data_IF_108554775452
#
_entry.id   IF_108554775452
#
_cell.length_a   1.000
_cell.length_b   1.000
_cell.length_c   1.000
_cell.angle_alpha   90.00
_cell.angle_beta   90.00
_cell.angle_gamma   90.00
#
_symmetry.space_group_name_H-M   'P 1'
#
loop_
_entity.id
_entity.type
_entity.pdbx_description
1 polymer ?
#
# COMPACT_ATOMS: atom_id res chain seq x y z
N UNK A 1 10.74 -19.58 14.33
CA UNK A 1 9.89 -18.37 13.48
C UNK A 1 10.54 -17.71 12.73
N UNK A 2 10.64 -17.88 10.99
CA UNK A 2 10.86 -17.71 10.28
C UNK A 2 10.78 -15.97 10.21
N UNK A 3 11.71 -15.37 9.30
CA UNK A 3 11.33 -13.88 9.21
C UNK A 3 10.16 -13.79 7.55
N UNK A 4 9.29 -13.18 7.72
CA UNK A 4 8.42 -11.83 6.53
C UNK A 4 9.25 -12.41 5.56
N UNK A 5 9.21 -12.64 4.45
CA UNK A 5 9.60 -12.90 3.23
C UNK A 5 9.54 -11.37 2.25
N UNK A 6 7.95 -10.92 2.77
CA UNK A 6 7.94 -9.49 2.37
C UNK A 6 8.97 -8.40 2.94
N UNK A 7 8.97 -8.80 4.35
CA UNK A 7 9.80 -8.13 4.67
C UNK A 7 11.69 -8.16 4.53
N UNK A 8 11.86 -9.17 4.41
CA UNK A 8 13.42 -9.89 3.45
C UNK A 8 13.69 -9.34 2.11
N UNK A 9 12.60 -9.29 0.96
CA UNK A 9 12.58 -8.81 0.03
C UNK A 9 12.85 -7.73 0.11
N UNK A 10 12.04 -6.39 0.53
CA UNK A 10 11.59 -5.04 0.82
C UNK A 10 12.82 -4.62 1.04
N UNK A 11 13.67 -5.65 2.12
CA UNK A 11 14.93 -5.24 2.92
C UNK A 11 15.97 -5.18 1.94
N UNK A 12 16.15 -5.80 1.02
CA UNK A 12 17.05 -6.26 -0.24
C UNK A 12 17.42 -5.11 -1.04
N UNK A 13 16.17 -4.99 -1.56
CA UNK A 13 15.62 -4.52 -2.75
C UNK A 13 15.28 -2.67 -2.69
N UNK A 14 14.84 -2.66 -1.62
CA UNK A 14 14.52 -0.90 -0.77
C UNK A 14 13.33 -0.82 -1.71
N UNK A 15 13.35 0.87 -1.64
CA UNK A 15 12.01 1.23 -2.06
C UNK A 15 10.82 1.42 -1.60
N UNK A 16 9.79 2.05 -2.20
CA UNK A 16 8.22 2.28 -1.97
C UNK A 16 7.51 1.99 -2.15
N UNK A 17 6.26 1.15 -1.28
CA UNK A 17 4.93 0.11 -1.74
C UNK A 17 3.88 1.17 -2.34
N UNK A 18 3.46 1.03 -3.38
CA UNK A 18 2.55 2.03 -3.89
C UNK A 18 1.51 0.98 -4.10
N UNK A 19 0.70 1.30 -3.34
CA UNK A 19 -0.96 0.65 -3.29
C UNK A 19 -2.15 1.42 -4.03
N UNK A 20 -3.12 0.77 -4.79
CA UNK A 20 -3.73 1.53 -5.78
C UNK A 20 -5.19 0.96 -5.99
N UNK A 21 -6.43 1.67 -5.81
CA UNK A 21 -7.52 0.49 -5.56
C UNK A 21 -7.95 0.69 -7.34
N UNK A 22 -8.48 -0.91 -7.71
CA UNK A 22 -9.27 -0.93 -8.79
C UNK A 22 -10.66 -0.75 -8.44
N UNK A 23 -11.18 0.66 -9.44
CA UNK A 23 -12.05 0.75 -10.02
C UNK A 23 -13.06 -0.19 -10.76
N UNK A 24 -14.32 -0.32 -10.66
CA UNK A 24 -15.40 -0.69 -11.08
C UNK A 24 -16.50 0.28 -11.12
N UNK A 25 -16.98 0.75 -11.72
CA UNK A 25 -18.47 1.23 -12.07
C UNK A 25 -19.46 0.89 -11.15
N UNK A 26 -20.01 -0.74 -11.06
CA UNK A 26 -21.15 -1.14 -10.72
C UNK A 26 -20.94 -1.57 -9.42
N UNK A 27 -19.69 -1.46 -8.86
CA UNK A 27 -19.06 -1.65 -7.00
C UNK A 27 -19.74 -0.24 -6.37
N UNK A 28 -20.53 -0.84 -5.45
CA UNK A 28 -20.35 0.90 -4.49
C UNK A 28 -19.12 1.14 -3.64
N UNK A 29 -18.83 2.29 -3.62
CA UNK A 29 -18.06 2.51 -2.29
C UNK A 29 -18.32 3.00 -1.24
N UNK A 30 -17.78 2.25 -0.27
CA UNK A 30 -18.04 2.80 1.31
C UNK A 30 -18.29 4.08 2.05
N UNK A 31 -17.06 4.45 1.23
CA UNK A 31 -16.90 6.23 0.97
C UNK A 31 -17.83 6.73 -0.04
N UNK A 32 -18.37 7.16 0.30
CA UNK A 32 -19.73 7.50 -1.26
C UNK A 32 -19.05 9.16 -2.09
N UNK A 33 -18.10 9.65 -1.57
CA UNK A 33 -16.99 10.89 -2.15
C UNK A 33 -16.11 10.23 -2.74
N UNK A 34 -15.88 9.40 -2.51
CA UNK A 34 -14.54 8.69 -3.80
C UNK A 34 -14.81 8.83 -4.88
N UNK A 35 -14.81 9.49 -6.02
CA UNK A 35 -14.89 9.79 -7.27
C UNK A 35 -13.58 8.87 -7.90
N UNK A 36 -12.31 9.46 -7.18
CA UNK A 36 -10.67 9.16 -8.11
C UNK A 36 -10.41 7.91 -7.25
N UNK A 37 -9.51 7.15 -7.63
CA UNK A 37 -8.51 6.49 -6.78
C UNK A 37 -7.62 7.43 -5.79
N UNK A 38 -7.40 6.75 -4.18
CA UNK A 38 -6.61 7.35 -3.28
C UNK A 38 -5.38 6.70 -3.53
N UNK A 39 -4.21 6.85 -3.91
CA UNK A 39 -2.66 6.08 -4.05
C UNK A 39 -2.25 6.27 -2.88
N UNK A 40 -1.62 4.79 -1.60
CA UNK A 40 -0.92 4.89 -0.49
C UNK A 40 0.63 4.47 -0.76
N UNK A 41 1.69 5.59 -1.02
CA UNK A 41 2.86 4.75 -1.09
C UNK A 41 3.64 5.16 0.54
N UNK A 42 3.55 3.44 0.55
CA UNK A 42 4.11 3.28 2.03
C UNK A 42 5.67 2.87 2.02
N UNK A 43 6.37 3.60 3.21
CA UNK A 43 7.57 3.52 3.59
C UNK A 43 7.75 1.95 3.93
N UNK A 44 8.34 1.43 3.63
CA UNK A 44 8.47 -0.06 3.84
C UNK A 44 10.06 -0.46 4.51
N UNK A 45 10.36 0.44 5.32
CA UNK A 45 11.72 0.28 6.24
C UNK A 45 11.15 1.07 7.16
N UNK A 46 12.35 0.36 8.51
CA UNK A 46 12.39 0.47 9.63
C UNK A 46 10.89 0.72 10.43
N UNK A 47 11.25 1.53 11.48
CA UNK A 47 10.26 2.18 12.74
C UNK A 47 9.24 0.87 13.64
N UNK A 48 8.24 0.63 13.75
CA UNK A 48 7.73 -0.55 14.20
C UNK A 48 8.60 -1.66 13.42
N UNK A 49 8.63 -2.13 12.53
CA UNK A 49 8.55 -3.22 12.03
C UNK A 49 10.24 -3.75 12.14
N UNK A 50 11.62 -2.71 12.90
CA UNK A 50 12.59 -3.38 12.74
C UNK A 50 12.83 -2.79 14.30
N UNK A 51 11.48 -2.75 15.09
CA UNK A 51 11.83 -2.08 16.29
C UNK A 51 12.38 -3.52 17.15
N UNK A 52 13.04 -3.15 18.26
CA UNK A 52 12.88 -4.55 19.39
C UNK A 52 12.06 -3.94 20.88
N UNK A 53 11.55 -4.99 21.18
CA UNK A 53 10.57 -4.79 22.21
C UNK A 53 10.96 -6.20 23.33
N UNK A 54 10.74 -5.53 24.40
CA UNK A 54 10.40 -6.77 25.55
C UNK A 54 9.51 -6.54 26.23
N UNK A 55 9.16 -7.20 27.17
CA UNK A 55 8.47 -7.02 28.52
C UNK A 55 9.31 -7.29 29.81
N UNK A 56 8.85 -5.83 30.49
CA UNK A 56 10.20 -5.08 31.62
C UNK A 56 9.42 -5.89 33.05
N UNK A 57 10.57 -6.90 33.48
CA UNK A 57 9.66 -7.65 34.12
C UNK A 57 9.75 -7.10 36.03
N UNK A 58 9.76 -6.19 36.00
CA UNK A 58 9.99 -5.48 37.19
C UNK A 58 10.22 -4.10 37.28
N UNK A 59 9.67 -3.45 39.05
CA UNK A 59 10.37 -1.96 38.44
C UNK A 59 12.08 -1.60 38.18
N UNK A 60 12.23 -0.51 37.77
CA UNK A 60 13.71 -0.27 37.05
C UNK A 60 13.57 1.16 36.22
N UNK A 61 14.78 1.12 35.97
CA UNK A 61 15.24 2.03 35.21
C UNK A 61 15.48 1.56 33.37
N UNK A 62 14.09 2.54 33.06
CA UNK A 62 14.74 2.45 31.20
C UNK A 62 15.48 3.43 30.68
N UNK A 63 16.55 3.08 29.98
CA UNK A 63 17.46 3.92 29.34
C UNK A 63 17.88 3.78 27.52
N UNK A 64 17.90 4.75 26.53
CA UNK A 64 18.31 4.74 25.56
C UNK A 64 19.69 5.09 25.55
N UNK A 65 20.19 4.71 24.56
CA UNK A 65 21.85 5.01 24.59
C UNK A 65 22.78 5.03 23.34
N UNK A 66 22.68 6.23 22.95
CA UNK A 66 23.62 6.35 21.52
C UNK A 66 25.06 6.78 21.59
N UNK A 67 25.95 5.57 20.99
CA UNK A 67 27.85 5.79 21.25
C UNK A 67 28.32 5.79 19.43
N UNK A 68 28.60 7.12 19.45
CA UNK A 68 29.49 7.72 18.16
C UNK A 68 30.69 6.67 18.14
N UNK A 69 30.69 6.47 16.59
CA UNK A 69 31.60 5.45 16.42
C UNK A 69 33.35 6.78 16.30
N UNK A 70 32.89 7.63 16.27
CA UNK A 70 33.84 8.44 16.37
C UNK A 70 34.69 8.61 17.53
N UNK A 71 34.33 7.76 18.42
CA UNK A 71 34.95 7.85 19.93
C UNK A 71 34.27 9.62 20.80
N UNK A 72 33.27 9.80 20.24
CA UNK A 72 32.91 11.10 21.13
C UNK A 72 32.11 10.28 22.18
N UNK A 73 31.90 11.34 23.11
CA UNK A 73 30.59 11.37 23.92
C UNK A 73 29.45 10.74 24.10
N UNK A 74 28.86 9.20 24.82
CA UNK A 74 27.55 8.72 24.57
C UNK A 74 26.63 9.63 24.80
N UNK A 75 25.70 9.66 23.99
CA UNK A 75 24.45 10.28 24.87
C UNK A 75 23.47 9.14 25.70
N UNK A 76 22.94 9.52 26.78
CA UNK A 76 22.19 8.58 27.15
C UNK A 76 20.85 9.73 27.94
N UNK A 77 19.71 8.64 27.67
CA UNK A 77 18.33 9.38 27.70
C UNK A 77 17.50 8.49 28.24
N UNK A 78 17.01 9.08 29.46
CA UNK A 78 16.09 8.62 30.44
C UNK A 78 14.47 8.05 29.64
N UNK A 79 14.13 7.20 29.80
CA UNK A 79 12.94 7.16 28.84
C UNK A 79 11.71 6.70 29.90
N UNK A 80 11.99 5.85 31.19
CA UNK A 80 11.02 5.61 32.01
C UNK A 80 11.81 5.37 32.94
N UNK A 81 11.14 5.31 34.05
CA UNK A 81 11.27 4.88 35.72
C UNK A 81 10.07 3.91 35.86
N UNK A 82 9.91 2.99 35.76
CA UNK A 82 8.88 1.70 36.47
C UNK A 82 9.43 1.39 37.53
N UNK A 83 8.06 2.41 38.44
CA UNK A 83 8.21 2.15 39.99
C UNK A 83 6.96 1.08 40.30
N UNK A 84 6.03 0.45 39.69
CA UNK A 84 4.73 0.03 39.84
C UNK A 84 4.51 -1.34 39.43
N UNK A 85 5.84 -1.59 39.53
CA UNK A 85 6.04 -3.11 38.95
C UNK A 85 6.38 -3.10 37.45
N UNK A 86 6.47 -4.68 36.49
CA UNK A 86 6.93 -4.62 35.22
C UNK A 86 6.26 -3.69 34.33
N UNK A 87 6.26 -3.87 33.33
CA UNK A 87 5.58 -3.04 31.43
C UNK A 87 5.94 -3.56 30.27
N UNK A 88 6.35 -2.75 29.51
CA UNK A 88 6.64 -2.88 28.13
C UNK A 88 7.51 -1.89 27.80
N UNK A 89 8.72 -2.22 26.67
CA UNK A 89 9.05 -1.15 26.33
C UNK A 89 9.81 -1.49 24.70
N UNK A 90 9.72 -0.64 24.13
CA UNK A 90 10.65 -0.86 22.68
C UNK A 90 11.51 0.17 22.06
N UNK A 91 12.09 0.07 21.37
CA UNK A 91 13.26 0.67 20.72
C UNK A 91 12.79 0.86 19.31
N UNK A 92 12.72 1.97 18.49
CA UNK A 92 12.91 1.87 17.11
C UNK A 92 13.98 3.21 16.40
N UNK A 93 14.01 2.70 15.11
CA UNK A 93 14.90 3.27 14.26
C UNK A 93 14.29 3.66 12.44
N UNK A 94 14.81 4.63 12.47
CA UNK A 94 14.79 4.93 10.94
C UNK A 94 16.27 5.23 10.31
N UNK A 95 16.56 5.23 8.61
CA UNK A 95 17.40 6.32 8.15
C UNK A 95 17.22 7.28 7.28
N UNK A 96 18.32 8.53 7.75
CA UNK A 96 18.15 9.72 6.28
C UNK A 96 18.42 9.18 5.49
N UNK A 97 18.91 8.11 4.98
CA UNK A 97 19.01 7.81 3.50
C UNK A 97 17.58 7.35 2.52
N UNK A 98 17.10 6.04 3.99
CA UNK A 98 16.16 5.43 3.34
C UNK A 98 14.89 6.24 3.47
N UNK A 99 14.74 7.25 4.38
CA UNK A 99 13.76 8.22 4.30
C UNK A 99 13.58 9.22 3.31
N UNK A 100 14.85 9.55 2.08
CA UNK A 100 15.05 10.60 1.23
C UNK A 100 14.72 9.41 -0.35
N UNK A 101 14.87 8.58 0.16
CA UNK A 101 14.37 7.34 -1.28
C UNK A 101 13.14 7.36 -1.53
N UNK A 102 12.17 7.35 0.08
CA UNK A 102 11.17 7.06 0.31
C UNK A 102 10.30 8.41 -0.79
N UNK A 103 10.95 9.76 0.07
CA UNK A 103 10.52 11.23 -0.56
C UNK A 103 10.71 11.12 -2.13
N UNK A 104 11.62 10.89 -2.70
CA UNK A 104 12.57 10.62 -4.02
C UNK A 104 11.07 9.91 -4.65
N UNK A 105 11.48 8.59 -4.09
CA UNK A 105 9.66 7.87 -5.00
C UNK A 105 8.67 8.21 -4.88
N UNK A 106 7.98 8.57 -3.88
CA UNK A 106 6.44 9.44 -4.01
C UNK A 106 6.23 10.74 -4.95
N UNK A 107 7.47 11.49 -4.69
CA UNK A 107 7.53 13.21 -5.58
C UNK A 107 7.28 12.33 -7.44
N UNK A 108 8.12 10.99 -7.49
CA UNK A 108 8.58 10.84 -9.00
C UNK A 108 7.28 10.11 -9.69
N UNK A 109 6.62 9.04 -8.11
CA UNK A 109 5.39 8.41 -8.76
C UNK A 109 4.36 9.75 -8.99
N UNK A 110 4.21 10.56 -8.07
CA UNK A 110 3.18 11.63 -8.45
C UNK A 110 3.55 12.40 -9.34
N UNK A 111 4.55 13.12 -9.94
CA UNK A 111 4.88 13.82 -10.99
C UNK A 111 3.94 12.63 -12.15
N UNK A 112 4.35 11.51 -12.75
CA UNK A 112 4.06 10.58 -13.56
C UNK A 112 2.40 10.36 -13.41
N UNK A 113 1.88 10.28 -12.25
CA UNK A 113 0.29 10.48 -12.21
C UNK A 113 -0.20 11.62 -12.45
N UNK A 114 0.60 13.00 -12.77
CA UNK A 114 0.22 14.28 -12.37
C UNK A 114 -0.63 14.43 -11.28
N UNK A 115 -0.76 13.98 -10.51
CA UNK A 115 -1.73 13.94 -8.90
C UNK A 115 -0.57 14.38 -7.72
N UNK A 116 -1.32 15.67 -7.05
CA UNK A 116 -0.87 16.21 -5.68
C UNK A 116 -0.15 15.19 -4.60
N UNK A 117 0.69 15.37 -4.34
CA UNK A 117 1.29 14.95 -2.98
C UNK A 117 0.98 15.21 -1.87
N UNK A 118 0.48 14.55 -0.81
CA UNK A 118 0.80 14.63 1.04
C UNK A 118 1.24 13.49 1.35
N UNK A 119 2.19 14.02 2.65
CA UNK A 119 2.72 13.31 3.22
C UNK A 119 2.46 13.69 4.74
N UNK A 120 2.00 12.34 5.78
CA UNK A 120 1.92 12.57 6.57
C UNK A 120 2.54 11.72 7.81
N UNK A 121 2.49 12.54 9.08
CA UNK A 121 3.31 12.53 10.40
C UNK A 121 2.92 12.76 11.13
N UNK A 122 2.91 12.63 12.76
CA UNK A 122 2.57 13.04 13.94
C UNK A 122 3.44 13.92 14.60
N UNK A 123 4.25 14.72 13.56
CA UNK A 123 5.37 15.54 14.07
C UNK A 123 5.48 16.82 15.37
N UNK A 124 3.99 16.54 15.99
CA UNK A 124 3.65 17.89 16.68
C UNK A 124 3.60 16.82 18.23
N UNK A 125 3.90 15.88 18.52
CA UNK A 125 4.62 14.60 19.38
C UNK A 125 5.92 13.97 18.97
N UNK A 126 6.10 13.83 18.00
CA UNK A 126 7.50 13.26 17.97
C UNK A 126 8.33 14.08 16.81
N UNK A 127 8.49 15.17 17.44
CA UNK A 127 9.16 16.25 17.38
C UNK A 127 10.61 16.32 16.37
N UNK A 128 11.22 15.53 16.61
CA UNK A 128 12.36 15.08 16.39
C UNK A 128 12.55 13.69 15.09
N UNK A 129 12.04 12.65 15.75
CA UNK A 129 11.24 11.51 14.28
C UNK A 129 10.79 11.60 13.52
N UNK A 130 9.51 12.35 13.33
CA UNK A 130 8.71 12.50 12.73
C UNK A 130 8.68 14.28 11.82
N UNK A 131 9.62 14.68 12.51
CA UNK A 131 10.02 15.92 12.36
C UNK A 131 11.67 15.51 11.23
N UNK A 132 12.22 15.02 11.05
CA UNK A 132 13.00 14.62 10.25
C UNK A 132 12.70 13.91 8.57
N UNK A 133 11.68 13.32 9.17
CA UNK A 133 10.45 12.84 7.67
C UNK A 133 10.31 14.17 6.97
N UNK A 134 9.09 14.92 7.86
CA UNK A 134 8.87 16.32 7.19
C UNK A 134 10.26 17.35 6.59
N UNK A 135 11.13 17.21 7.18
CA UNK A 135 12.44 18.13 7.11
C UNK A 135 12.96 17.21 6.01
N UNK A 136 13.25 15.76 5.61
CA UNK A 136 13.67 15.03 4.02
C UNK A 136 12.60 15.56 2.78
N UNK A 137 11.48 15.37 3.28
CA UNK A 137 10.59 15.70 2.44
C UNK A 137 10.51 17.23 1.52
N UNK A 138 10.10 18.25 2.27
CA UNK A 138 10.38 19.42 2.15
C UNK A 138 11.89 20.52 2.01
N UNK A 139 12.96 19.37 1.67
CA UNK A 139 14.59 19.83 1.32
C UNK A 139 14.40 19.06 0.02
N UNK A 140 14.14 18.01 -0.51
CA UNK A 140 13.97 17.27 -1.34
C UNK A 140 12.98 18.01 -2.43
N UNK A 141 11.85 18.57 -1.98
CA UNK A 141 10.97 18.91 -2.56
C UNK A 141 11.29 20.83 -3.27
N UNK A 142 11.69 21.01 -2.36
CA UNK A 142 12.18 22.33 -2.89
C UNK A 142 13.45 22.41 -3.92
N UNK A 143 14.49 21.63 -2.99
CA UNK A 143 15.47 22.05 -4.42
C UNK A 143 15.12 21.16 -5.71
N UNK A 144 14.49 20.23 -6.15
CA UNK A 144 14.14 19.21 -7.06
C UNK A 144 13.30 19.08 -7.97
N UNK A 145 12.14 18.77 -7.02
CA UNK A 145 10.68 18.59 -7.29
C UNK A 145 9.30 19.86 -7.94
N UNK A 146 10.03 21.56 -6.72
CA UNK A 146 9.14 22.16 -6.91
C UNK A 146 8.52 22.94 -8.09
N UNK A 147 9.56 23.13 -8.91
CA UNK A 147 9.53 23.30 -10.65
C UNK A 147 8.76 22.74 -11.16
N UNK A 148 9.05 21.54 -11.06
CA UNK A 148 8.22 20.21 -11.70
C UNK A 148 6.88 19.62 -11.24
N UNK A 149 6.75 20.02 -10.18
CA UNK A 149 5.25 19.92 -9.97
C UNK A 149 3.94 21.11 -9.98
N UNK A 150 4.54 22.57 -10.32
CA UNK A 150 4.19 23.91 -10.35
C UNK A 150 3.85 23.85 -11.94
N UNK A 151 4.89 22.93 -13.05
CA UNK A 151 4.24 23.38 -14.48
C UNK A 151 3.76 22.23 -14.45
N UNK A 152 3.28 21.41 -13.72
CA UNK A 152 2.44 19.94 -14.25
C UNK A 152 0.85 20.22 -13.27
N UNK A 153 0.60 21.70 -12.72
CA UNK A 153 0.04 22.29 -12.12
C UNK A 153 -0.69 21.28 -11.04
N UNK A 154 0.44 20.18 -9.99
CA UNK A 154 0.21 19.52 -8.79
C UNK A 154 0.90 20.38 -7.69
N UNK A 155 0.76 19.35 -6.56
CA UNK A 155 1.40 20.58 -5.07
C UNK A 155 2.06 19.36 -3.98
N UNK A 156 2.96 19.66 -3.42
CA UNK A 156 3.57 18.78 -2.45
C UNK A 156 2.59 19.61 -0.84
N UNK A 157 2.50 18.39 0.13
CA UNK A 157 2.02 19.03 1.09
C UNK A 157 1.93 17.69 2.61
N UNK A 158 2.79 18.48 3.69
CA UNK A 158 3.14 17.79 4.96
C UNK A 158 1.43 18.17 5.72
N UNK A 159 1.42 16.79 6.14
CA UNK A 159 -0.16 17.28 6.87
C UNK A 159 -0.11 15.91 8.27
N UNK A 160 -0.28 16.79 9.37
CA UNK A 160 -0.83 15.69 10.68
C UNK A 160 -1.60 14.40 10.29
N UNK A 161 -1.28 13.30 10.84
CA UNK A 161 -1.82 11.74 10.12
C UNK A 161 -3.40 12.21 10.72
N UNK A 162 -3.69 13.28 11.70
CA UNK A 162 -5.00 13.34 12.35
C UNK A 162 -5.90 14.05 11.16
N UNK A 163 -5.15 14.78 10.66
CA UNK A 163 -5.98 16.24 9.79
C UNK A 163 -5.97 15.24 8.47
N UNK A 164 -5.27 14.36 8.24
CA UNK A 164 -4.70 13.68 6.87
C UNK A 164 -5.68 12.44 6.78
N UNK A 165 -6.14 11.70 7.46
CA UNK A 165 -7.07 10.78 7.48
C UNK A 165 -8.49 11.34 7.52
N UNK A 166 -8.88 12.57 8.02
CA UNK A 166 -10.05 13.72 7.87
C UNK A 166 -10.18 13.90 6.51
N UNK A 167 -9.34 14.28 6.08
CA UNK A 167 -9.20 14.80 4.36
C UNK A 167 -9.57 14.02 3.41
N UNK A 168 -8.50 12.54 3.72
CA UNK A 168 -9.57 11.67 2.71
C UNK A 168 -10.29 10.87 2.89
N UNK A 169 -11.00 11.31 4.08
CA UNK A 169 -12.47 10.73 3.96
C UNK A 169 -13.71 11.51 3.71
N UNK A 170 -13.09 13.44 3.45
CA UNK A 170 -13.94 13.94 2.59
C UNK A 170 -13.78 14.26 1.57
N UNK A 171 -12.37 14.07 0.84
CA UNK A 171 -11.93 14.22 -0.18
C UNK A 171 -12.73 13.31 -1.55
N UNK A 172 -12.45 14.31 -2.81
CA UNK A 172 -12.79 13.30 -3.69
C UNK A 172 -11.94 12.25 -4.14
N UNK A 173 -10.92 11.59 -3.45
CA UNK A 173 -9.88 11.21 -3.89
C UNK A 173 -8.84 11.58 -5.18
N UNK A 174 -8.10 11.12 -5.76
CA UNK A 174 -7.41 11.96 -6.73
C UNK A 174 -5.90 12.20 -6.50
N UNK A 175 -5.29 11.85 -5.46
CA UNK A 175 -3.69 12.07 -4.69
C UNK A 175 -3.06 11.03 -4.32
N UNK A 176 -1.62 11.26 -4.14
CA UNK A 176 -1.09 10.70 -3.67
C UNK A 176 -0.36 10.74 -2.21
N UNK A 177 -0.56 9.39 -1.21
CA UNK A 177 -0.91 9.55 -0.17
C UNK A 177 0.98 8.69 0.81
N UNK A 178 1.65 9.78 0.59
CA UNK A 178 3.24 8.96 0.98
C UNK A 178 3.34 8.81 2.82
N UNK A 179 2.96 7.51 3.51
CA UNK A 179 2.55 7.06 4.42
C UNK A 179 3.54 6.57 5.29
N UNK A 180 4.11 6.81 6.71
CA UNK A 180 5.19 6.44 7.37
C UNK A 180 4.58 4.61 7.41
N UNK A 181 5.71 3.83 7.62
CA UNK A 181 5.41 2.11 7.41
C UNK A 181 4.13 1.84 8.37
N UNK A 182 4.33 2.44 9.45
CA UNK A 182 3.03 1.86 10.13
C UNK A 182 1.66 2.39 9.32
N UNK A 183 1.63 3.54 9.39
CA UNK A 183 0.45 4.34 8.63
C UNK A 183 -0.25 3.90 7.42
N UNK A 184 0.71 3.07 6.70
CA UNK A 184 1.13 2.97 5.52
C UNK A 184 0.29 1.42 5.08
N UNK A 185 0.56 0.41 6.40
CA UNK A 185 0.00 -0.68 6.36
C UNK A 185 -1.30 -0.38 6.92
N UNK A 186 -1.96 0.24 7.85
CA UNK A 186 -3.00 0.25 8.58
C UNK A 186 -4.16 1.16 7.60
N UNK A 187 -3.72 2.47 6.78
CA UNK A 187 -4.16 3.06 6.13
C UNK A 187 -5.00 2.39 4.43
N UNK A 188 -3.93 1.80 4.10
CA UNK A 188 -3.77 1.48 2.62
C UNK A 188 -5.12 -0.09 2.90
N UNK A 189 -4.78 -0.78 4.23
CA UNK A 189 -6.95 -2.09 3.81
C UNK A 189 -7.67 -1.25 4.34
N UNK A 190 -7.47 0.05 4.75
CA UNK A 190 -8.51 1.16 4.57
C UNK A 190 -9.08 1.96 3.60
N UNK A 191 -8.37 2.02 3.09
CA UNK A 191 -8.87 2.38 1.70
C UNK A 191 -8.85 1.71 0.58
N UNK A 192 -8.22 0.19 0.72
CA UNK A 192 -9.31 -0.88 0.08
C UNK A 192 -10.62 -1.17 0.21
N UNK A 193 -10.52 -1.30 1.66
CA UNK A 193 -12.10 -1.54 1.84
C UNK A 193 -13.24 -0.21 1.71
N UNK A 194 -12.82 0.70 1.86
CA UNK A 194 -13.48 2.26 1.13
C UNK A 194 -13.79 2.05 -0.55
N UNK A 195 -13.01 1.37 -1.24
CA UNK A 195 -13.02 1.01 -2.44
C UNK A 195 -14.09 -0.54 -2.87
N UNK A 196 -14.38 -0.97 -1.78
CA UNK A 196 -15.10 -1.90 -2.05
C UNK A 196 -14.60 -3.26 -1.26
N UNK A 197 -13.09 -3.84 -1.69
CA UNK A 197 -12.89 -5.20 -0.94
C UNK A 197 -11.40 -5.08 -1.38
N UNK A 198 -10.72 -5.34 -0.22
CA UNK A 198 -8.93 -6.15 -0.30
C UNK A 198 -8.72 -6.31 -2.14
N UNK A 199 -9.40 -7.58 -2.34
CA UNK A 199 -9.29 -8.00 -3.48
C UNK A 199 -9.45 -6.93 -4.64
N UNK A 200 -9.77 -6.08 -4.58
CA UNK A 200 -9.90 -5.19 -5.50
C UNK A 200 -8.85 -3.73 -5.13
N UNK A 201 -7.41 -4.09 -5.12
CA UNK A 201 -6.32 -3.09 -4.26
C UNK A 201 -4.84 -4.22 -4.67
N UNK A 202 -4.06 -3.00 -5.94
CA UNK A 202 -2.94 -3.35 -6.37
C UNK A 202 -2.18 -3.45 -5.41
N UNK A 203 -0.60 -3.80 -5.40
CA UNK A 203 0.32 -3.51 -4.79
C UNK A 203 1.90 -4.00 -5.69
N UNK A 204 2.51 -2.55 -5.65
CA UNK A 204 3.77 -2.45 -6.43
C UNK A 204 4.89 -1.90 -5.72
N UNK A 205 6.38 -2.58 -5.26
CA UNK A 205 7.36 -2.09 -5.06
C UNK A 205 7.74 -1.53 -5.86
N UNK A 206 8.43 0.11 -6.26
CA UNK A 206 9.13 0.75 -6.70
C UNK A 206 10.39 1.05 -6.46
N UNK A 207 11.77 0.22 -6.89
CA UNK A 207 12.85 0.77 -6.15
C UNK A 207 13.79 2.49 -6.57
N UNK A 208 13.98 2.74 -6.03
CA UNK A 208 14.90 4.14 -6.03
C UNK A 208 15.30 4.14 -7.47
N UNK A 209 15.62 3.11 -8.12
CA UNK A 209 16.80 3.29 -9.60
C UNK A 209 15.69 3.60 -10.41
N UNK A 210 14.00 3.30 -10.13
CA UNK A 210 13.31 3.53 -11.43
C UNK A 210 12.91 2.94 -12.08
N UNK A 211 13.61 1.85 -12.14
CA UNK A 211 13.77 0.50 -13.11
C UNK A 211 13.57 -1.23 -12.14
N UNK A 212 13.13 -1.22 -11.24
CA UNK A 212 13.55 -2.48 -10.31
C UNK A 212 11.89 -2.41 -9.82
N UNK A 213 11.06 -3.27 -10.36
CA UNK A 213 9.80 -3.34 -9.29
C UNK A 213 9.76 -5.10 -8.87
N UNK A 214 8.64 -5.07 -8.06
CA UNK A 214 7.99 -5.91 -7.68
C UNK A 214 6.68 -5.72 -7.10
N UNK A 215 5.84 -6.74 -7.79
CA UNK A 215 4.18 -6.56 -7.98
C UNK A 215 3.35 -7.81 -6.98
N UNK A 216 2.62 -7.58 -6.33
CA UNK A 216 1.79 -8.47 -5.28
C UNK A 216 0.53 -7.98 -5.38
N UNK A 217 -0.23 -9.41 -4.68
CA UNK A 217 -1.55 -8.82 -4.27
C UNK A 217 -1.33 -7.96 -2.70
N UNK A 218 -2.39 -7.06 -2.72
CA UNK A 218 -2.10 -6.44 -1.29
C UNK A 218 -2.47 -7.35 -0.02
N UNK A 219 -3.38 -7.99 -0.38
CA UNK A 219 -4.01 -9.06 0.71
C UNK A 219 -2.80 -10.49 0.76
N UNK A 220 -3.25 -10.64 2.32
CA UNK A 220 -2.48 -12.11 2.34
C UNK A 220 -3.36 -13.74 1.77
N UNK A 221 -2.64 -14.67 2.04
CA UNK A 221 -2.79 -16.09 1.67
C UNK A 221 -4.40 -16.60 1.57
N UNK A 222 -5.61 -15.05 2.66
CA UNK A 222 -6.75 -15.80 2.69
C UNK A 222 -7.19 -17.07 3.82
N UNK A 223 -6.45 -17.58 4.34
CA UNK A 223 -6.49 -18.65 5.00
C UNK A 223 -7.87 -19.48 5.41
N UNK A 224 -9.17 -18.52 5.53
CA UNK A 224 -9.88 -18.79 6.56
C UNK A 224 -10.51 -19.48 4.95
N UNK A 225 -10.57 -18.90 3.63
CA UNK A 225 -11.10 -19.96 2.93
C UNK A 225 -10.24 -20.99 2.30
N UNK A 226 -8.80 -21.10 2.65
CA UNK A 226 -8.13 -21.84 2.31
C UNK A 226 -8.28 -23.24 2.93
N UNK A 227 -9.21 -23.10 4.60
CA UNK A 227 -9.35 -23.98 5.41
C UNK A 227 -10.69 -24.61 4.72
N UNK A 228 -11.71 -23.58 3.91
CA UNK A 228 -12.37 -24.20 4.02
C UNK A 228 -12.57 -24.97 1.85
N UNK A 229 -11.68 -24.57 1.63
CA UNK A 229 -11.22 -25.73 0.24
C UNK A 229 -10.48 -26.74 0.86
N UNK A 230 -9.80 -27.33 1.60
CA UNK A 230 -9.24 -28.25 2.29
C UNK A 230 -10.28 -29.45 2.70
N UNK A 231 -11.53 -28.85 3.07
CA UNK A 231 -12.34 -29.79 3.57
C UNK A 231 -13.48 -30.13 2.58
N UNK A 232 -13.06 -29.95 1.13
CA UNK A 232 -14.04 -29.86 -0.15
C UNK A 232 -15.03 -28.77 -0.40
N UNK A 233 -15.39 -27.58 1.07
CA UNK A 233 -16.07 -26.51 0.67
C UNK A 233 -16.07 -25.70 -0.17
N UNK A 234 -17.15 -25.21 -0.83
CA UNK A 234 -16.76 -24.44 -2.23
C UNK A 234 -16.77 -23.06 -1.70
N UNK A 235 -15.62 -22.37 -2.47
CA UNK A 235 -15.17 -20.93 -2.14
C UNK A 235 -14.92 -19.99 -2.85
N UNK A 236 -15.40 -18.79 -2.23
CA UNK A 236 -15.42 -17.43 -3.80
C UNK A 236 -14.05 -16.81 -3.57
N UNK A 237 -13.18 -16.30 -3.87
CA UNK A 237 -11.98 -15.97 -3.28
C UNK A 237 -11.49 -15.02 -4.70
N UNK A 238 -11.83 -13.50 -4.40
CA UNK A 238 -11.50 -12.73 -5.30
C UNK A 238 -10.13 -12.57 -5.83
N UNK A 239 -9.63 -13.33 -7.54
CA UNK A 239 -8.60 -13.31 -8.10
C UNK A 239 -7.97 -12.25 -8.40
N UNK A 240 -8.68 -10.83 -8.79
CA UNK A 240 -8.29 -9.54 -9.34
C UNK A 240 -7.41 -9.45 -8.83
N UNK A 241 -6.61 -8.79 -7.78
CA UNK A 241 -5.23 -8.49 -6.87
C UNK A 241 -4.33 -9.64 -7.61
N UNK A 242 -4.49 -10.52 -7.82
CA UNK A 242 -3.18 -11.62 -7.93
C UNK A 242 -3.16 -11.67 -9.30
N UNK A 243 -3.96 -11.08 -10.21
CA UNK A 243 -4.13 -11.13 -11.61
C UNK A 243 -3.94 -9.89 -12.15
N UNK A 244 -3.90 -8.78 -11.64
CA UNK A 244 -2.99 -7.46 -11.43
C UNK A 244 -1.77 -7.26 -10.90
N UNK A 245 -1.39 -8.34 -10.00
CA UNK A 245 -0.23 -8.55 -10.30
C UNK A 245 0.58 -8.89 -10.60
N UNK A 246 0.46 -10.14 -11.21
CA UNK A 246 0.81 -10.47 -12.97
C UNK A 246 1.21 -9.58 -14.11
N UNK A 247 0.11 -9.07 -14.19
CA UNK A 247 -0.25 -7.82 -15.17
C UNK A 247 0.89 -5.90 -14.93
N UNK A 248 0.78 -6.30 -13.83
CA UNK A 248 1.85 -5.20 -13.33
C UNK A 248 3.29 -5.11 -13.89
N UNK A 249 3.74 -6.67 -13.55
CA UNK A 249 4.74 -7.21 -13.82
C UNK A 249 5.22 -7.30 -15.26
N UNK A 250 4.42 -7.68 -16.23
CA UNK A 250 4.05 -7.85 -17.24
C UNK A 250 4.05 -5.88 -18.27
N UNK A 251 3.17 -5.67 -17.68
CA UNK A 251 3.40 -4.20 -18.42
C UNK A 251 4.79 -3.10 -18.26
N UNK A 252 5.02 -3.30 -17.20
CA UNK A 252 6.98 -3.47 -16.65
C UNK A 252 7.97 -3.51 -17.42
N UNK A 253 7.71 -4.94 -17.49
CA UNK A 253 8.60 -5.71 -18.20
C UNK A 253 8.29 -5.12 -20.08
N UNK A 254 7.27 -5.09 -20.40
CA UNK A 254 6.60 -4.89 -21.69
C UNK A 254 7.56 -2.95 -22.09
N UNK A 255 7.14 -2.39 -21.05
CA UNK A 255 8.03 -0.91 -21.16
C UNK A 255 9.65 -1.02 -21.02
N UNK A 256 10.58 -1.43 -20.03
CA UNK A 256 11.33 -1.75 -20.53
C UNK A 256 12.14 -2.29 -21.49
N UNK A 257 11.25 -3.28 -22.36
CA UNK A 257 11.48 -4.09 -23.61
C UNK A 257 11.39 -3.07 -24.71
N UNK A 258 10.43 -2.13 -24.80
CA UNK A 258 9.41 -1.65 -25.90
C UNK A 258 8.58 -2.28 -26.32
N UNK A 259 8.32 -3.50 -25.87
CA UNK A 259 7.42 -4.76 -26.03
C UNK A 259 5.92 -4.04 -26.49
N UNK A 260 5.15 -3.52 -27.40
CA UNK A 260 3.96 -3.01 -27.69
C UNK A 260 2.92 -4.31 -27.70
N UNK A 261 2.96 -5.47 -27.98
CA UNK A 261 2.48 -6.89 -27.78
C UNK A 261 1.67 -7.05 -26.69
N UNK A 262 3.20 -7.03 -26.03
CA UNK A 262 2.77 -8.00 -24.19
C UNK A 262 1.91 -6.49 -23.42
N UNK A 263 2.33 -4.83 -23.39
CA UNK A 263 1.96 -4.34 -23.07
C UNK A 263 0.21 -4.53 -23.57
N UNK A 264 -0.01 -4.71 -24.81
CA UNK A 264 -1.35 -4.56 -25.41
C UNK A 264 -2.20 -6.06 -24.42
N UNK A 265 -1.90 -7.16 -24.22
CA UNK A 265 -1.93 -8.41 -23.67
C UNK A 265 -2.60 -8.16 -22.08
N UNK A 266 -1.30 -7.38 -21.70
CA UNK A 266 -1.63 -7.04 -20.24
C UNK A 266 -2.86 -6.22 -20.20
N UNK A 267 -2.83 -5.02 -20.82
CA UNK A 267 -3.88 -4.20 -20.85
C UNK A 267 -5.30 -4.69 -20.72
N UNK A 268 -5.10 -5.79 -21.98
CA UNK A 268 -6.66 -6.31 -22.35
C UNK A 268 -7.01 -7.09 -21.00
N UNK A 269 -6.15 -8.39 -20.92
CA UNK A 269 -6.42 -8.93 -18.92
C UNK A 269 -6.89 -7.83 -17.79
N UNK A 270 -6.45 -6.50 -17.99
CA UNK A 270 -6.71 -5.82 -16.69
C UNK A 270 -8.51 -5.35 -16.81
N UNK A 271 -8.21 -4.43 -18.34
CA UNK A 271 -9.83 -4.64 -18.89
C UNK A 271 -10.54 -5.52 -18.82
N UNK A 272 -10.23 -6.47 -18.99
CA UNK A 272 -11.41 -8.21 -19.41
C UNK A 272 -11.72 -8.29 -17.60
N UNK A 273 -11.09 -8.12 -16.68
CA UNK A 273 -10.89 -8.31 -15.38
C UNK A 273 -12.34 -7.02 -14.72
N UNK A 274 -12.20 -6.02 -14.76
CA UNK A 274 -13.10 -4.64 -15.08
C UNK A 274 -14.68 -5.12 -15.64
N UNK A 275 -14.54 -5.39 -17.03
CA UNK A 275 -15.35 -5.52 -18.20
C UNK A 275 -16.39 -6.67 -17.27
N UNK A 276 -16.22 -7.93 -16.66
CA UNK A 276 -16.67 -9.25 -16.43
C UNK A 276 -16.77 -8.95 -14.98
N UNK A 277 -16.59 -8.05 -14.04
CA UNK A 277 -17.82 -7.82 -13.20
C UNK A 277 -18.31 -6.26 -13.65
N UNK A 278 -18.23 -5.44 -14.26
CA UNK A 278 -19.14 -4.22 -14.72
C UNK A 278 -20.61 -5.41 -15.33
N UNK A 279 -20.33 -6.52 -16.12
CA UNK A 279 -20.79 -7.19 -16.45
C UNK A 279 -21.97 -8.27 -15.90
N UNK A 280 -21.69 -8.11 -14.27
CA UNK A 280 -22.72 -8.58 -13.16
C UNK A 280 -21.82 -10.20 -12.78
N UNK A 281 -20.75 -10.86 -13.60
CA UNK A 281 -19.85 -11.74 -13.10
C UNK A 281 -19.23 -10.89 -11.82
N UNK A 282 -19.20 -11.85 -10.76
CA UNK A 282 -18.56 -11.55 -9.79
C UNK A 282 -18.52 -12.36 -8.59
N UNK A 283 -16.76 -12.17 -7.80
CA UNK A 283 -17.04 -12.87 -6.45
C UNK A 283 -17.79 -12.84 -5.18
N UNK A 284 -18.27 -13.43 -4.45
CA UNK A 284 -19.32 -13.13 -3.02
C UNK A 284 -18.60 -11.74 -1.98
N UNK A 285 -17.45 -11.43 -2.08
CA UNK A 285 -16.72 -10.35 -1.47
C UNK A 285 -17.55 -8.89 -2.42
N UNK A 286 -17.40 -9.14 -3.77
CA UNK A 286 -17.90 -8.11 -4.37
C UNK A 286 -19.87 -7.80 -4.50
N UNK A 287 -20.09 -9.17 -4.56
CA UNK A 287 -21.90 -9.18 -4.41
C UNK A 287 -22.03 -8.80 -2.94
N UNK A 288 -21.16 -8.96 -2.21
CA UNK A 288 -21.61 -8.48 -0.71
C UNK A 288 -21.64 -6.70 -0.73
N UNK A 289 -20.43 -5.98 -1.29
CA UNK A 289 -20.56 -4.70 -1.43
C UNK A 289 -21.90 -4.28 -2.22
N UNK A 290 -22.37 -4.76 -3.09
CA UNK A 290 -23.19 -4.51 -3.53
C UNK A 290 -25.14 -4.74 -3.47
N UNK A 291 -25.24 -5.71 -2.29
CA UNK A 291 -26.28 -6.29 -1.95
C UNK A 291 -26.73 -6.51 -0.52
N UNK A 292 -25.71 -6.03 0.19
CA UNK A 292 -24.89 -6.38 1.32
C UNK A 292 -25.24 -7.42 2.06
N UNK A 293 -24.15 -7.70 3.07
CA UNK A 293 -24.34 -9.31 3.61
C UNK A 293 -25.52 -10.07 3.84
N UNK A 294 -26.26 -9.77 4.34
CA UNK A 294 -27.82 -10.49 4.28
C UNK A 294 -28.80 -10.32 3.24
N UNK A 295 -28.48 -9.86 2.00
CA UNK A 295 -29.09 -10.32 0.92
C UNK A 295 -28.65 -10.68 -0.34
N UNK A 296 -27.32 -11.15 0.14
CA UNK A 296 -26.30 -11.96 -1.33
C UNK A 296 -26.87 -13.61 -0.89
N UNK A 297 -27.49 -13.63 -2.13
CA UNK A 297 -27.81 -15.00 -2.36
C UNK A 297 -26.42 -16.13 -3.15
N UNK A 298 -26.69 -17.70 -3.36
CA UNK A 298 -25.71 -18.43 -4.06
C UNK A 298 -25.63 -17.68 -5.66
N UNK A 299 -27.20 -17.35 -5.98
CA UNK A 299 -27.04 -17.10 -7.24
C UNK A 299 -26.47 -15.73 -8.08
N UNK A 300 -25.89 -14.82 -6.67
CA UNK A 300 -25.71 -13.74 -7.03
C UNK A 300 -23.86 -13.22 -7.26
N UNK A 301 -23.11 -14.81 -7.07
CA UNK A 301 -21.41 -14.44 -7.49
C UNK A 301 -21.46 -15.97 -8.07
N UNK A 302 -20.29 -16.16 -7.85
CA UNK A 302 -19.73 -16.95 -8.53
C UNK A 302 -18.51 -17.24 -7.86
N UNK A 303 -18.18 -18.95 -7.71
CA UNK A 303 -17.50 -19.30 -6.85
C UNK A 303 -15.76 -19.33 -7.45
N UNK A 304 -14.89 -19.27 -6.78
CA UNK A 304 -13.43 -18.95 -7.38
C UNK A 304 -13.11 -19.65 -8.79
N UNK A 305 -13.46 -20.65 -8.77
CA UNK A 305 -12.64 -21.36 -10.44
C UNK A 305 -14.06 -21.21 -11.50
N UNK A 306 -15.34 -21.17 -11.26
CA UNK A 306 -16.45 -20.04 -12.26
C UNK A 306 -16.30 -18.67 -12.61
N UNK A 307 -15.42 -18.23 -11.71
CA UNK A 307 -15.61 -16.73 -11.68
C UNK A 307 -13.98 -16.73 -12.72
N UNK A 308 -13.01 -17.36 -12.66
CA UNK A 308 -11.58 -17.58 -13.03
C UNK A 308 -11.83 -17.75 -14.99
N UNK A 309 -12.79 -18.87 -14.70
CA UNK A 309 -13.26 -19.10 -15.86
C UNK A 309 -14.04 -18.37 -17.07
N UNK A 310 -15.04 -17.52 -16.09
CA UNK A 310 -15.26 -16.26 -17.17
C UNK A 310 -14.31 -15.17 -17.28
N UNK A 311 -13.28 -14.91 -16.83
CA UNK A 311 -12.19 -14.27 -17.15
C UNK A 311 -11.63 -14.55 -18.61
N UNK A 312 -11.63 -16.21 -18.12
CA UNK A 312 -10.67 -16.98 -19.68
C UNK A 312 -11.10 -16.78 -20.51
N UNK A 313 -12.79 -16.95 -20.58
CA UNK A 313 -13.62 -16.57 -21.85
C UNK A 313 -13.37 -15.60 -22.12
N UNK A 314 -13.91 -14.27 -21.49
CA UNK A 314 -14.07 -13.03 -21.81
C UNK A 314 -12.89 -12.42 -22.38
N UNK A 315 -11.63 -12.88 -21.99
CA UNK A 315 -10.27 -12.70 -22.43
C UNK A 315 -9.90 -12.98 -24.27
N UNK A 316 -10.10 -14.56 -24.11
CA UNK A 316 -10.12 -15.03 -25.32
C UNK A 316 -11.18 -14.35 -26.21
N UNK A 317 -12.56 -14.20 -26.12
CA UNK A 317 -12.94 -13.11 -27.05
C UNK A 317 -12.38 -12.53 -27.26
N UNK A 318 -12.31 -11.30 -25.98
CA UNK A 318 -11.27 -9.84 -26.34
C UNK A 318 -9.87 -10.44 -27.13
N UNK A 319 -8.94 -10.90 -27.51
CA UNK A 319 -8.03 -11.31 -27.92
C UNK A 319 -8.46 -12.18 -29.35
N UNK A 320 -9.38 -12.60 -29.60
CA UNK A 320 -9.72 -13.20 -31.03
C UNK A 320 -9.70 -11.95 -31.83
N UNK A 321 -8.84 -11.77 -33.54
CA UNK A 321 -8.60 -11.23 -34.40
C UNK A 321 -10.42 -10.90 -34.60
N UNK A 322 -10.85 -9.56 -34.94
CA UNK A 322 -12.20 -9.22 -35.67
C UNK A 322 -12.14 -9.11 -37.10
#
# INVERSE_FOLDING_TARGET
>A
MWRSPNGTIRNILGGTVFREAIICKNIPRLVTGWTKPIVIGRHAFGDQYKATDFVVPGAGKLEITYTPENGGEAQKYTVFDFKDGGGVALGMYNTDASIRDFAHSCMTFALQKKWPLYMSTKNTILKKYDGRFKDIFQEIYEQKYKAQFVEAGIWYEHRLIDDMVAYAMKSEGGFVWACKNYDGDVQSDSVAQGYGSLGMMTSVLICPDGKTVESEAAHGTVTRHYRMHQQGKETSTNPIASIFAWTRGLLHRAKLDGNEELKTFATSLEETCIETIEGGKMTKDLAICVKGLANVTRADYLNTFEFLDALAENLQKKLSPQ
#
